data_IF_316876274874
#
_entry.id   IF_316876274874
#
_cell.length_a   1.000
_cell.length_b   1.000
_cell.length_c   1.000
_cell.angle_alpha   90.00
_cell.angle_beta   90.00
_cell.angle_gamma   90.00
#
_symmetry.space_group_name_H-M   'P 1'
#
loop_
_entity.id
_entity.type
_entity.pdbx_description
1 polymer ?
#
# COMPACT_ATOMS: atom_id res chain seq x y z
N UNK A 1 -43.11 -0.37 -34.41
CA UNK A 1 -44.09 0.83 -35.02
C UNK A 1 -43.68 1.94 -33.91
N UNK A 2 -43.06 2.85 -33.79
CA UNK A 2 -43.22 4.59 -33.49
C UNK A 2 -41.77 4.57 -33.74
N UNK A 3 -41.86 5.22 -34.79
CA UNK A 3 -40.45 6.20 -34.66
C UNK A 3 -40.97 7.76 -34.12
N UNK A 4 -39.91 8.18 -33.30
CA UNK A 4 -39.90 9.47 -32.75
C UNK A 4 -38.74 10.44 -33.18
N UNK A 5 -38.08 10.91 -34.31
CA UNK A 5 -37.30 11.71 -34.69
C UNK A 5 -37.63 13.07 -34.39
N UNK A 6 -36.76 14.04 -33.29
CA UNK A 6 -36.89 15.71 -33.30
C UNK A 6 -34.98 15.85 -32.78
N UNK A 7 -34.13 16.32 -34.17
CA UNK A 7 -34.47 17.37 -34.87
C UNK A 7 -33.14 18.88 -33.85
N UNK A 8 -32.33 18.94 -34.52
CA UNK A 8 -31.11 20.22 -34.34
C UNK A 8 -32.01 21.61 -34.36
N UNK A 9 -31.17 22.17 -33.19
CA UNK A 9 -31.42 23.47 -33.45
C UNK A 9 -29.42 24.15 -32.90
N UNK A 10 -29.04 24.56 -33.78
CA UNK A 10 -27.78 25.73 -34.23
C UNK A 10 -28.36 27.05 -33.49
N UNK A 11 -27.30 27.38 -32.82
CA UNK A 11 -27.28 28.60 -32.80
C UNK A 11 -25.86 29.91 -32.85
N UNK A 12 -25.15 29.93 -34.13
CA UNK A 12 -24.21 30.81 -34.41
C UNK A 12 -24.26 31.99 -33.81
N UNK A 13 -23.33 32.86 -32.98
CA UNK A 13 -23.64 34.54 -33.30
C UNK A 13 -22.45 34.87 -33.50
N UNK A 14 -22.33 35.66 -34.50
CA UNK A 14 -20.59 36.56 -35.23
C UNK A 14 -20.05 37.20 -34.30
N UNK A 15 -18.76 37.90 -34.25
CA UNK A 15 -17.97 38.86 -34.79
C UNK A 15 -18.62 40.30 -34.50
N UNK A 16 -17.48 40.66 -33.21
CA UNK A 16 -16.98 42.31 -34.01
C UNK A 16 -15.22 42.42 -33.90
N UNK A 17 -14.45 43.17 -34.88
CA UNK A 17 -13.17 42.88 -34.60
C UNK A 17 -13.19 44.98 -34.64
N UNK A 18 -12.66 45.02 -34.26
CA UNK A 18 -12.02 46.58 -34.24
C UNK A 18 -10.56 46.81 -33.59
N UNK A 19 -10.16 47.21 -34.23
CA UNK A 19 -9.17 48.05 -35.31
C UNK A 19 -8.58 49.31 -35.44
N UNK A 20 -7.23 49.82 -34.84
CA UNK A 20 -6.79 50.91 -35.70
C UNK A 20 -5.61 51.49 -34.04
N UNK A 21 -4.46 51.15 -34.68
CA UNK A 21 -3.40 52.59 -35.34
C UNK A 21 -2.79 53.64 -34.20
N UNK A 22 -1.46 53.19 -33.54
CA UNK A 22 -0.44 54.01 -34.06
C UNK A 22 -0.38 55.34 -35.15
N UNK A 23 0.26 56.86 -34.15
CA UNK A 23 1.65 56.59 -34.56
C UNK A 23 2.06 57.62 -33.35
N UNK A 24 3.24 57.52 -32.73
CA UNK A 24 4.46 58.37 -32.50
C UNK A 24 4.09 59.75 -32.02
N UNK A 25 5.31 60.51 -31.24
CA UNK A 25 6.19 61.21 -31.32
C UNK A 25 7.16 61.47 -29.91
N UNK A 26 8.49 61.51 -30.42
CA UNK A 26 9.49 61.71 -29.45
C UNK A 26 9.27 62.99 -28.55
N UNK A 27 9.90 62.92 -27.37
CA UNK A 27 10.64 63.79 -26.39
C UNK A 27 12.15 63.35 -25.81
N UNK A 28 13.01 64.12 -25.92
CA UNK A 28 14.40 63.78 -25.50
C UNK A 28 14.10 64.38 -23.92
N UNK A 29 14.98 64.06 -22.92
CA UNK A 29 15.44 64.64 -21.72
C UNK A 29 15.60 64.50 -20.36
N UNK A 30 16.66 64.45 -19.72
CA UNK A 30 16.96 64.21 -18.53
C UNK A 30 17.63 63.02 -17.76
N UNK A 31 18.98 62.25 -17.95
CA UNK A 31 19.61 61.81 -17.16
C UNK A 31 19.46 62.13 -15.44
N UNK A 32 19.27 60.89 -14.62
CA UNK A 32 19.59 61.06 -13.24
C UNK A 32 20.23 59.35 -13.20
N UNK A 33 21.33 58.79 -12.79
CA UNK A 33 21.12 57.90 -12.63
C UNK A 33 21.20 57.92 -10.70
N UNK A 34 20.36 57.19 -10.74
CA UNK A 34 20.24 56.22 -9.20
C UNK A 34 20.53 54.93 -9.22
N UNK A 35 21.52 54.58 -8.56
CA UNK A 35 22.03 53.06 -8.79
C UNK A 35 20.96 52.44 -7.75
N UNK A 36 20.24 51.87 -8.71
CA UNK A 36 19.82 50.35 -7.65
C UNK A 36 20.95 49.50 -6.67
N UNK A 37 21.24 49.42 -5.43
CA UNK A 37 21.61 48.97 -4.38
C UNK A 37 21.11 47.33 -5.24
N UNK A 38 21.89 46.90 -5.63
CA UNK A 38 20.81 45.36 -5.11
C UNK A 38 21.62 45.01 -3.65
N UNK A 39 20.62 45.01 -2.88
CA UNK A 39 20.79 43.98 -1.72
C UNK A 39 20.89 42.81 -2.02
N UNK A 40 22.20 42.28 -1.31
CA UNK A 40 22.75 41.15 -1.62
C UNK A 40 21.43 40.25 -0.35
N UNK A 41 21.09 39.70 -1.02
CA UNK A 41 19.30 38.62 -0.45
C UNK A 41 20.47 37.67 0.52
N UNK A 42 20.87 38.00 1.32
CA UNK A 42 21.49 36.91 2.61
C UNK A 42 20.85 36.07 2.51
N UNK A 43 21.43 34.96 1.09
CA UNK A 43 20.85 33.69 2.14
C UNK A 43 21.00 32.50 3.03
N UNK A 44 19.65 32.13 3.04
CA UNK A 44 19.52 31.86 4.60
C UNK A 44 20.76 30.31 4.91
N UNK A 45 20.93 30.64 5.87
CA UNK A 45 22.44 29.36 6.08
C UNK A 45 21.95 28.20 5.95
N UNK A 46 22.63 27.50 5.31
CA UNK A 46 22.35 26.34 4.63
C UNK A 46 23.26 25.25 5.28
N UNK A 47 23.65 25.40 6.49
CA UNK A 47 24.06 25.01 7.21
C UNK A 47 23.64 25.07 8.65
N UNK A 48 23.95 24.02 9.57
CA UNK A 48 23.83 23.94 11.34
C UNK A 48 25.20 23.16 11.77
N UNK A 49 25.35 23.44 13.03
CA UNK A 49 26.71 22.69 14.11
C UNK A 49 25.90 22.18 15.07
N UNK A 50 25.71 20.22 15.22
CA UNK A 50 25.42 19.60 16.19
C UNK A 50 26.37 19.04 16.48
N UNK A 51 26.39 19.30 18.08
CA UNK A 51 27.80 18.48 18.77
C UNK A 51 27.90 16.99 18.57
N UNK A 52 28.35 16.05 18.74
CA UNK A 52 28.31 14.68 18.46
C UNK A 52 27.49 14.52 19.43
N UNK A 53 27.75 14.19 20.72
CA UNK A 53 27.22 14.17 21.31
C UNK A 53 25.22 14.91 21.80
N UNK A 54 24.98 15.90 21.03
CA UNK A 54 24.12 15.89 20.80
C UNK A 54 22.96 15.40 20.09
N UNK A 55 23.67 15.18 18.89
CA UNK A 55 23.16 14.12 17.76
C UNK A 55 23.05 13.07 18.00
N UNK A 56 23.68 12.40 18.97
CA UNK A 56 23.95 10.58 19.45
C UNK A 56 22.65 11.08 20.52
N UNK A 57 22.57 11.68 21.05
CA UNK A 57 21.17 11.93 22.30
C UNK A 57 19.85 12.36 21.33
N UNK A 58 19.94 12.75 20.15
CA UNK A 58 18.60 13.08 19.65
C UNK A 58 18.15 12.25 18.65
N UNK A 59 19.23 10.99 18.81
CA UNK A 59 18.96 10.04 17.57
C UNK A 59 19.35 10.08 15.97
N UNK A 60 20.11 11.22 15.69
CA UNK A 60 20.16 11.61 14.64
C UNK A 60 21.46 10.43 13.94
N UNK A 61 21.39 9.91 12.97
CA UNK A 61 21.74 8.83 12.47
C UNK A 61 22.53 9.05 10.99
N UNK A 62 23.69 8.91 10.57
CA UNK A 62 24.31 9.06 9.38
C UNK A 62 24.82 7.65 8.73
N UNK A 63 24.65 7.31 7.15
CA UNK A 63 25.45 6.55 6.26
C UNK A 63 25.85 7.12 5.39
N UNK A 64 27.13 6.48 4.77
CA UNK A 64 27.29 6.62 3.54
C UNK A 64 26.88 6.32 2.32
N UNK A 65 26.29 7.00 1.27
CA UNK A 65 25.48 7.54 0.21
C UNK A 65 26.15 6.31 -0.51
N UNK A 66 25.50 5.25 -1.39
CA UNK A 66 26.62 4.24 -2.35
C UNK A 66 25.82 3.84 -3.07
N UNK A 67 25.94 2.83 -3.89
CA UNK A 67 25.59 2.08 -5.23
C UNK A 67 24.18 1.26 -4.33
N UNK A 68 23.45 0.94 -5.25
CA UNK A 68 22.66 -0.11 -4.29
C UNK A 68 21.20 -0.12 -5.51
N UNK A 69 20.24 -1.01 -5.43
CA UNK A 69 19.10 -1.28 -6.36
C UNK A 69 17.77 -0.85 -5.56
N UNK A 70 17.13 -0.76 -6.78
CA UNK A 70 15.55 0.29 -6.21
C UNK A 70 14.25 -1.00 -6.96
N UNK A 71 14.08 -1.08 -6.22
CA UNK A 71 12.26 -2.05 -6.87
C UNK A 71 11.71 -1.22 -8.02
N UNK A 72 11.14 -2.05 -8.76
CA UNK A 72 10.03 -1.71 -9.74
C UNK A 72 8.95 -2.25 -9.01
N UNK A 73 7.96 -1.74 -8.25
CA UNK A 73 6.90 -2.19 -7.47
C UNK A 73 5.85 -1.67 -7.59
N UNK A 74 4.88 -2.92 -7.93
CA UNK A 74 3.15 -1.91 -8.28
C UNK A 74 2.66 -2.31 -7.01
N UNK A 75 1.45 -1.38 -6.46
CA UNK A 75 1.03 -1.31 -5.11
C UNK A 75 -0.51 -1.79 -6.05
N UNK A 76 -0.74 -2.82 -5.59
CA UNK A 76 -2.15 -3.62 -6.13
C UNK A 76 -3.07 -4.33 -4.49
N UNK A 77 -4.29 -4.21 -4.87
CA UNK A 77 -5.16 -4.46 -3.90
C UNK A 77 -5.61 -5.62 -4.12
N UNK A 78 -6.34 -6.25 -3.01
CA UNK A 78 -6.47 -8.18 -2.88
C UNK A 78 -7.22 -8.38 -1.92
N UNK A 79 -7.79 -9.49 -2.06
CA UNK A 79 -9.06 -10.20 -0.87
C UNK A 79 -8.41 -11.08 -0.19
N UNK A 80 -8.23 -11.74 1.04
CA UNK A 80 -8.07 -12.60 1.66
C UNK A 80 -9.00 -13.62 1.83
N UNK A 81 -8.63 -15.12 1.18
CA UNK A 81 -9.48 -15.96 0.86
C UNK A 81 -9.35 -17.93 1.36
N UNK A 82 -10.23 -17.97 1.51
CA UNK A 82 -9.78 -19.42 2.24
C UNK A 82 -9.18 -20.32 1.18
N UNK A 83 -8.51 -21.09 1.77
CA UNK A 83 -7.36 -22.49 0.67
C UNK A 83 -8.76 -23.30 0.53
N UNK A 84 -8.77 -23.30 -0.98
CA UNK A 84 -9.84 -25.00 -1.11
C UNK A 84 -9.26 -25.83 -0.74
N UNK A 85 -10.36 -26.80 -0.08
CA UNK A 85 -9.44 -28.03 -0.21
C UNK A 85 -9.32 -28.11 1.43
N UNK A 86 -9.22 -27.01 2.36
CA UNK A 86 -9.14 -26.70 3.66
C UNK A 86 -10.28 -26.41 4.43
N UNK A 87 -11.62 -25.78 3.53
CA UNK A 87 -12.47 -26.50 4.03
C UNK A 87 -13.68 -27.78 3.65
N UNK A 88 -13.95 -27.83 4.91
CA UNK A 88 -15.18 -28.50 5.34
C UNK A 88 -16.57 -28.54 5.03
N UNK A 89 -17.51 -28.76 4.30
CA UNK A 89 -18.72 -28.86 4.72
C UNK A 89 -19.55 -29.65 5.51
N UNK A 90 -19.83 -29.77 6.50
CA UNK A 90 -20.30 -30.95 7.51
C UNK A 90 -21.83 -30.57 7.07
N UNK A 91 -22.07 -32.13 7.17
CA UNK A 91 -23.83 -32.53 6.67
C UNK A 91 -24.17 -33.58 7.48
N UNK A 92 -25.51 -33.25 7.32
CA UNK A 92 -26.16 -34.42 7.97
C UNK A 92 -26.59 -35.54 7.49
N UNK A 93 -25.76 -36.78 7.71
CA UNK A 93 -26.13 -38.39 7.43
C UNK A 93 -26.99 -38.79 7.33
N UNK A 94 -28.53 -38.22 7.53
CA UNK A 94 -29.29 -39.20 7.94
C UNK A 94 -30.51 -38.23 8.44
N UNK A 95 -31.51 -37.86 7.82
CA UNK A 95 -32.87 -37.17 7.97
C UNK A 95 -33.22 -37.14 9.15
N UNK A 96 -33.36 -36.05 9.78
CA UNK A 96 -34.00 -35.84 11.34
C UNK A 96 -34.03 -34.87 11.70
N UNK A 97 -34.77 -34.61 13.32
CA UNK A 97 -34.38 -33.22 14.21
C UNK A 97 -33.31 -33.54 14.50
N UNK A 98 -33.04 -32.01 14.96
CA UNK A 98 -31.49 -31.65 15.36
C UNK A 98 -31.55 -31.64 16.93
N UNK A 99 -31.04 -32.46 17.47
CA UNK A 99 -31.70 -32.48 18.99
C UNK A 99 -30.36 -31.70 20.27
N UNK A 100 -29.13 -31.67 19.75
CA UNK A 100 -28.50 -30.61 20.06
C UNK A 100 -27.39 -30.17 19.36
N UNK A 101 -26.98 -28.75 19.57
CA UNK A 101 -25.92 -28.07 18.72
C UNK A 101 -24.56 -27.43 20.35
N UNK A 102 -23.89 -28.04 19.53
CA UNK A 102 -22.53 -27.57 20.78
C UNK A 102 -21.80 -27.32 20.05
N UNK A 103 -21.14 -26.73 19.16
CA UNK A 103 -20.32 -25.65 18.23
C UNK A 103 -21.38 -24.10 17.61
N UNK A 104 -20.68 -22.73 18.00
CA UNK A 104 -21.16 -21.86 17.38
C UNK A 104 -19.82 -21.35 16.01
N UNK A 105 -20.36 -20.59 15.44
CA UNK A 105 -19.86 -19.81 14.23
C UNK A 105 -18.44 -18.83 15.19
N UNK A 106 -17.44 -19.11 14.93
CA UNK A 106 -15.59 -18.19 15.52
C UNK A 106 -15.51 -19.36 16.41
N UNK A 107 -16.29 -20.78 16.80
CA UNK A 107 -15.51 -21.61 17.68
C UNK A 107 -14.59 -22.41 16.90
N UNK A 108 -13.26 -22.56 17.91
CA UNK A 108 -12.12 -23.57 17.52
C UNK A 108 -12.36 -25.18 17.57
N UNK A 109 -12.74 -25.88 16.30
CA UNK A 109 -12.38 -27.43 16.83
C UNK A 109 -11.68 -27.97 16.28
N UNK A 110 -11.93 -29.22 16.77
CA UNK A 110 -10.75 -30.48 16.54
C UNK A 110 -11.15 -31.54 15.73
N UNK A 111 -10.65 -31.93 14.63
CA UNK A 111 -11.15 -33.36 13.87
C UNK A 111 -11.55 -34.40 15.12
N UNK A 112 -12.56 -34.97 14.63
CA UNK A 112 -13.43 -36.12 15.28
C UNK A 112 -14.43 -35.06 16.48
N UNK A 113 -14.63 -33.56 16.87
CA UNK A 113 -14.86 -32.95 18.20
C UNK A 113 -16.55 -33.19 17.48
N UNK A 114 -17.65 -33.66 18.13
CA UNK A 114 -18.89 -33.69 18.27
C UNK A 114 -19.31 -31.81 17.76
N UNK A 115 -20.22 -31.42 17.03
CA UNK A 115 -20.61 -30.30 16.49
C UNK A 115 -22.17 -30.15 17.12
N UNK A 116 -22.47 -31.35 16.64
CA UNK A 116 -24.59 -31.68 17.21
C UNK A 116 -24.63 -32.81 17.26
N UNK A 117 -25.93 -32.96 17.88
CA UNK A 117 -26.68 -34.54 17.49
C UNK A 117 -28.04 -34.67 16.58
N UNK A 118 -28.48 -35.23 15.98
CA UNK A 118 -29.70 -35.39 15.12
C UNK A 118 -29.85 -36.53 15.22
N UNK A 119 -31.42 -36.61 15.36
CA UNK A 119 -32.19 -38.40 15.85
C UNK A 119 -32.44 -38.56 14.10
N UNK A 120 -32.07 -39.74 13.73
CA UNK A 120 -32.60 -40.16 12.65
C UNK A 120 -33.67 -40.63 12.46
N UNK A 121 -34.72 -40.32 11.91
CA UNK A 121 -36.03 -40.53 11.20
C UNK A 121 -36.29 -41.78 11.08
N UNK A 122 -35.34 -42.62 10.53
CA UNK A 122 -35.33 -43.77 9.56
C UNK A 122 -34.66 -45.22 10.56
N UNK A 123 -34.19 -44.66 11.88
CA UNK A 123 -33.81 -45.66 13.03
C UNK A 123 -34.08 -45.21 14.03
N UNK A 124 -34.90 -43.80 14.78
CA UNK A 124 -35.15 -43.34 15.81
C UNK A 124 -34.12 -43.14 17.03
N UNK A 125 -33.22 -43.31 16.30
CA UNK A 125 -31.75 -43.06 17.02
C UNK A 125 -30.52 -41.74 17.28
N UNK A 126 -30.05 -41.62 17.81
CA UNK A 126 -29.28 -40.32 18.14
C UNK A 126 -27.94 -40.39 17.79
N UNK A 127 -27.56 -39.85 16.15
CA UNK A 127 -26.14 -40.00 15.83
C UNK A 127 -25.47 -38.54 16.16
N UNK A 128 -24.19 -38.61 16.31
CA UNK A 128 -23.12 -37.18 16.18
C UNK A 128 -22.43 -36.81 15.05
N UNK A 129 -22.88 -35.08 14.65
CA UNK A 129 -22.40 -34.98 13.74
C UNK A 129 -20.85 -34.69 14.17
N UNK A 130 -19.51 -34.46 13.32
CA UNK A 130 -18.59 -34.78 13.68
C UNK A 130 -17.59 -33.72 13.30
N UNK A 131 -16.91 -32.71 13.50
CA UNK A 131 -15.70 -32.06 12.60
C UNK A 131 -15.15 -32.85 11.63
N UNK A 132 -14.77 -32.63 10.35
CA UNK A 132 -14.07 -34.02 9.52
C UNK A 132 -12.84 -33.48 9.73
N UNK A 133 -12.22 -32.22 9.70
CA UNK A 133 -10.91 -31.13 9.88
C UNK A 133 -10.77 -30.71 11.58
N UNK A 134 -10.02 -30.32 11.83
CA UNK A 134 -9.44 -29.41 12.65
C UNK A 134 -9.59 -27.52 11.99
N UNK A 135 -9.75 -26.71 12.98
CA UNK A 135 -10.24 -25.25 12.06
C UNK A 135 -11.42 -24.79 12.88
N UNK A 136 -11.70 -23.43 12.10
CA UNK A 136 -12.83 -22.54 12.59
C UNK A 136 -14.16 -22.77 12.30
N UNK A 137 -15.36 -22.90 12.79
CA UNK A 137 -16.61 -22.99 12.31
C UNK A 137 -16.54 -21.36 11.44
N UNK A 138 -17.27 -21.64 9.99
CA UNK A 138 -17.27 -20.78 9.34
C UNK A 138 -18.33 -20.12 9.15
N UNK A 139 -19.56 -21.06 9.10
CA UNK A 139 -20.98 -20.86 9.02
C UNK A 139 -21.45 -22.34 9.93
N UNK A 140 -23.06 -21.73 10.28
CA UNK A 140 -23.90 -22.96 11.00
C UNK A 140 -25.43 -22.62 10.68
N UNK A 141 -26.05 -23.60 9.67
CA UNK A 141 -27.48 -23.80 9.74
C UNK A 141 -27.74 -24.53 10.71
N UNK A 142 -27.15 -25.09 11.12
CA UNK A 142 -28.03 -26.60 12.74
C UNK A 142 -28.38 -25.78 13.61
N UNK A 143 -29.68 -25.59 13.73
CA UNK A 143 -30.46 -25.20 15.07
C UNK A 143 -31.17 -26.66 15.56
N UNK A 144 -31.05 -26.34 17.38
CA UNK A 144 -31.98 -27.24 17.96
C UNK A 144 -33.43 -26.99 17.37
N UNK A 145 -34.29 -28.60 17.01
CA UNK A 145 -35.16 -28.75 16.54
C UNK A 145 -35.81 -28.45 14.93
N UNK A 146 -34.37 -27.72 13.97
CA UNK A 146 -34.95 -28.13 13.08
C UNK A 146 -34.65 -29.49 12.19
N UNK A 147 -35.38 -29.63 11.65
CA UNK A 147 -35.64 -30.68 10.66
C UNK A 147 -34.22 -30.87 9.87
N UNK A 148 -33.27 -31.78 9.68
CA UNK A 148 -32.12 -31.83 8.75
C UNK A 148 -32.61 -32.45 7.41
N UNK A 149 -32.51 -32.47 6.29
CA UNK A 149 -32.47 -33.20 5.04
C UNK A 149 -31.16 -34.12 5.27
N UNK A 150 -31.13 -35.23 4.66
CA UNK A 150 -29.98 -36.11 3.68
C UNK A 150 -28.95 -35.26 3.23
N UNK A 151 -27.85 -34.70 3.68
CA UNK A 151 -26.69 -33.99 2.61
C UNK A 151 -27.27 -32.58 3.29
N UNK A 152 -28.04 -32.37 3.85
CA UNK A 152 -28.48 -31.16 4.14
C UNK A 152 -27.11 -30.38 4.80
N UNK A 153 -26.25 -29.10 4.69
CA UNK A 153 -25.18 -28.51 5.21
C UNK A 153 -25.52 -27.66 6.75
N UNK A 154 -24.83 -28.31 8.13
CA UNK A 154 -25.40 -27.84 9.40
C UNK A 154 -24.37 -27.12 9.69
N UNK A 155 -22.63 -27.13 9.25
CA UNK A 155 -21.39 -26.48 9.49
C UNK A 155 -20.20 -26.13 8.44
N UNK A 156 -20.05 -25.38 8.25
CA UNK A 156 -18.47 -25.19 7.68
C UNK A 156 -17.88 -24.95 8.40
N UNK A 157 -16.32 -25.72 8.72
CA UNK A 157 -15.41 -25.43 9.38
C UNK A 157 -14.09 -25.27 8.14
N UNK A 158 -13.30 -24.28 8.49
CA UNK A 158 -12.19 -24.45 7.58
C UNK A 158 -10.41 -24.22 8.37
N UNK A 159 -9.69 -24.73 8.34
CA UNK A 159 -8.23 -24.33 9.02
C UNK A 159 -7.91 -23.38 7.68
N UNK A 160 -7.91 -22.06 8.89
CA UNK A 160 -7.24 -20.84 8.65
C UNK A 160 -6.04 -20.76 9.01
N UNK A 161 -5.12 -21.76 9.06
CA UNK A 161 -4.01 -21.18 9.34
C UNK A 161 -3.19 -20.67 8.40
N UNK A 162 -3.18 -20.92 7.24
CA UNK A 162 -3.10 -20.08 5.80
C UNK A 162 -4.24 -19.70 4.85
N UNK A 163 -4.04 -18.17 4.58
CA UNK A 163 -4.84 -17.79 3.68
C UNK A 163 -4.43 -17.81 2.06
N UNK A 164 -5.24 -17.78 1.20
CA UNK A 164 -4.85 -17.12 0.07
C UNK A 164 -4.97 -15.72 -0.04
N UNK A 165 -3.95 -14.93 -1.00
CA UNK A 165 -4.22 -13.43 -0.93
C UNK A 165 -4.30 -13.71 -2.47
N UNK A 166 -5.89 -13.35 -2.88
CA UNK A 166 -5.78 -12.76 -4.78
C UNK A 166 -6.07 -11.52 -4.98
N UNK A 167 -4.20 -10.96 -5.37
CA UNK A 167 -4.49 -10.21 -6.23
C UNK A 167 -5.00 -9.49 -6.96
N UNK A 168 -5.52 -8.76 -7.18
CA UNK A 168 -5.94 -7.64 -8.49
C UNK A 168 -5.48 -6.66 -9.48
N UNK A 169 -4.66 -7.60 -10.54
CA UNK A 169 -3.89 -6.67 -11.41
C UNK A 169 -4.53 -6.67 -12.48
N UNK A 170 -4.75 -5.33 -13.08
CA UNK A 170 -5.14 -4.72 -13.76
C UNK A 170 -4.19 -4.02 -14.99
N UNK A 171 -4.68 -3.57 -16.00
CA UNK A 171 -4.27 -3.07 -17.57
C UNK A 171 -3.13 -3.90 -17.63
N UNK A 172 -1.61 -3.37 -18.14
CA UNK A 172 -0.40 -3.47 -18.72
C UNK A 172 0.53 -4.67 -17.53
N UNK A 173 -0.08 -4.28 -16.42
CA UNK A 173 0.58 -4.79 -15.22
C UNK A 173 0.92 -6.18 -15.10
N UNK A 174 -0.65 -6.79 -15.95
CA UNK A 174 -0.38 -8.37 -15.76
C UNK A 174 0.49 -8.53 -16.50
N UNK A 175 1.23 -8.22 -17.90
CA UNK A 175 2.09 -9.00 -18.93
C UNK A 175 3.34 -8.57 -18.03
N UNK A 176 3.81 -8.50 -17.12
CA UNK A 176 4.73 -8.11 -15.65
C UNK A 176 5.16 -8.80 -14.63
N UNK A 177 3.48 -9.09 -14.33
CA UNK A 177 3.38 -9.66 -12.85
C UNK A 177 3.25 -11.54 -13.03
N UNK A 178 4.33 -12.33 -12.77
CA UNK A 178 4.82 -13.34 -13.45
C UNK A 178 3.97 -14.04 -11.25
N UNK A 179 3.89 -15.59 -11.89
CA UNK A 179 4.57 -16.53 -10.82
C UNK A 179 6.22 -16.45 -10.47
N UNK A 180 6.19 -16.59 -9.06
CA UNK A 180 7.79 -16.50 -8.33
C UNK A 180 8.12 -15.21 -7.72
N UNK A 181 7.54 -13.99 -8.66
CA UNK A 181 7.85 -13.02 -8.11
C UNK A 181 7.02 -12.80 -6.93
N UNK A 182 8.06 -11.20 -5.95
CA UNK A 182 8.57 -10.72 -4.52
C UNK A 182 7.08 -10.27 -4.16
N UNK A 183 6.28 -10.92 -3.44
CA UNK A 183 5.22 -9.09 -3.12
C UNK A 183 5.23 -9.55 -1.25
N UNK A 184 5.20 -7.95 -0.93
CA UNK A 184 5.01 -7.68 0.36
C UNK A 184 3.37 -7.53 0.23
N UNK A 185 2.98 -7.96 1.56
CA UNK A 185 1.23 -8.36 2.05
C UNK A 185 1.08 -7.50 2.99
N UNK A 186 -0.01 -5.97 2.85
CA UNK A 186 -0.09 -5.24 4.18
C UNK A 186 -1.18 -5.79 4.38
N UNK A 187 -1.61 -5.65 5.43
CA UNK A 187 -2.80 -6.10 6.21
C UNK A 187 -3.16 -4.33 7.06
N UNK A 188 -4.65 -4.34 6.37
CA UNK A 188 -4.88 -2.91 6.34
C UNK A 188 -5.54 -2.70 7.98
N UNK A 189 -5.90 -3.86 8.71
CA UNK A 189 -6.38 -3.35 10.25
C UNK A 189 -5.20 -2.52 10.68
N UNK A 190 -4.03 -2.58 11.18
CA UNK A 190 -2.91 -2.53 11.57
C UNK A 190 -1.56 -2.64 11.31
N UNK A 191 -1.60 -2.61 9.99
CA UNK A 191 -0.15 -2.32 9.17
C UNK A 191 0.76 -3.55 9.15
N UNK A 192 0.44 -4.59 9.68
CA UNK A 192 1.16 -5.69 9.61
C UNK A 192 1.56 -6.17 8.54
N UNK A 193 2.85 -6.48 8.22
CA UNK A 193 3.31 -7.15 6.90
C UNK A 193 3.84 -8.48 6.62
N UNK A 194 2.79 -9.13 5.72
CA UNK A 194 3.81 -10.34 5.32
C UNK A 194 4.48 -10.33 4.35
N UNK A 195 5.95 -11.27 4.41
CA UNK A 195 6.72 -11.37 2.42
C UNK A 195 6.16 -12.81 2.23
N UNK A 196 5.78 -12.83 0.77
CA UNK A 196 5.65 -14.01 0.67
C UNK A 196 5.90 -14.05 -0.92
N UNK A 197 5.82 -14.94 -1.98
CA UNK A 197 5.65 -14.91 -3.34
C UNK A 197 4.40 -15.38 -4.21
N UNK A 198 4.49 -14.77 -5.41
CA UNK A 198 2.63 -15.08 -6.18
C UNK A 198 3.40 -16.58 -6.73
N UNK A 199 2.63 -17.58 -6.49
CA UNK A 199 2.35 -18.64 -6.35
C UNK A 199 1.88 -19.29 -8.35
N UNK A 200 0.80 -18.23 -8.69
CA UNK A 200 -0.05 -18.51 -9.97
C UNK A 200 -0.46 -17.15 -10.16
N UNK A 201 -0.91 -17.30 -11.41
CA UNK A 201 -1.38 -16.08 -12.56
C UNK A 201 -2.56 -16.96 -12.66
N UNK A 202 -4.17 -17.00 -12.27
CA UNK A 202 -5.43 -17.34 -12.48
C UNK A 202 -5.24 -17.18 -14.44
N UNK A 203 -6.04 -18.24 -15.05
CA UNK A 203 -6.05 -17.92 -16.25
C UNK A 203 -7.38 -17.32 -16.62
N UNK A 204 -8.35 -17.02 -15.78
CA UNK A 204 -9.47 -15.77 -15.50
C UNK A 204 -9.57 -14.63 -15.13
N UNK A 205 -10.06 -13.93 -15.96
CA UNK A 205 -10.48 -12.43 -15.28
C UNK A 205 -11.36 -12.51 -14.36
N UNK A 206 -11.23 -12.05 -13.49
CA UNK A 206 -12.49 -11.45 -12.65
C UNK A 206 -13.70 -10.79 -13.37
N UNK A 207 -15.00 -11.31 -13.98
CA UNK A 207 -15.81 -10.76 -14.31
C UNK A 207 -16.09 -9.33 -13.71
N UNK A 208 -16.38 -9.20 -12.78
CA UNK A 208 -16.40 -8.13 -11.60
C UNK A 208 -15.90 -6.90 -11.72
N UNK A 209 -14.51 -7.25 -11.56
CA UNK A 209 -13.46 -5.88 -11.63
C UNK A 209 -12.61 -5.89 -12.97
N UNK A 210 -13.28 -7.01 -13.46
CA UNK A 210 -11.94 -6.97 -15.10
C UNK A 210 -10.46 -7.41 -15.15
N UNK A 211 -10.38 -7.56 -13.70
CA UNK A 211 -8.92 -8.18 -13.63
C UNK A 211 -8.36 -9.07 -13.50
N UNK A 212 -6.54 -9.24 -13.59
CA UNK A 212 -6.22 -10.51 -13.64
C UNK A 212 -5.70 -10.79 -11.82
N UNK A 213 -6.37 -12.03 -12.11
CA UNK A 213 -6.02 -12.62 -10.02
C UNK A 213 -4.40 -13.03 -10.46
N UNK A 214 -3.91 -12.63 -9.07
CA UNK A 214 -2.46 -13.37 -8.90
C UNK A 214 -2.54 -13.55 -7.63
N UNK A 215 -2.03 -15.26 -7.48
CA UNK A 215 -2.50 -15.44 -6.03
C UNK A 215 -1.27 -16.23 -5.26
N UNK A 216 -1.12 -15.59 -4.31
CA UNK A 216 -0.46 -15.95 -3.02
C UNK A 216 -0.90 -16.58 -1.89
N UNK A 217 0.33 -16.77 -1.16
CA UNK A 217 -0.14 -17.42 0.36
C UNK A 217 0.43 -16.64 1.93
N UNK A 218 -0.64 -16.34 2.53
CA UNK A 218 -0.05 -15.69 3.88
C UNK A 218 -0.03 -16.74 5.16
N UNK A 219 1.21 -16.87 6.01
CA UNK A 219 0.56 -17.56 7.27
C UNK A 219 -0.59 -16.80 8.42
N UNK A 220 -1.04 -17.54 8.50
CA UNK A 220 -2.37 -16.71 9.61
C UNK A 220 -2.15 -17.40 11.21
N UNK A 221 -0.64 -17.29 11.33
CA UNK A 221 -0.08 -17.44 12.85
C UNK A 221 -0.87 -16.50 13.89
N UNK A 222 -0.95 -15.47 13.95
CA UNK A 222 -1.68 -14.70 14.98
C UNK A 222 -3.48 -14.86 14.80
N UNK A 223 -3.59 -15.24 13.99
CA UNK A 223 -5.34 -15.63 13.26
C UNK A 223 -6.20 -14.09 12.87
N UNK A 224 -5.24 -13.50 12.60
CA UNK A 224 -5.96 -11.92 12.78
C UNK A 224 -5.73 -11.46 11.29
N UNK A 225 -5.43 -12.24 10.05
CA UNK A 225 -5.54 -12.26 9.19
C UNK A 225 -6.93 -13.61 8.75
N UNK A 226 -8.25 -12.47 8.36
CA UNK A 226 -9.44 -12.23 8.26
C UNK A 226 -10.17 -12.86 6.68
N UNK A 227 -10.59 -14.23 6.48
CA UNK A 227 -11.27 -13.90 5.12
C UNK A 227 -11.77 -13.20 4.67
N UNK A 228 -12.01 -12.82 3.79
CA UNK A 228 -13.25 -11.42 3.38
C UNK A 228 -12.30 -10.19 3.54
N UNK A 229 -11.30 -9.96 4.26
CA UNK A 229 -10.94 -8.40 4.51
C UNK A 229 -9.96 -8.51 3.33
N UNK A 230 -10.41 -6.95 3.07
CA UNK A 230 -9.13 -6.65 2.08
C UNK A 230 -7.56 -6.67 2.40
N UNK A 231 -6.79 -6.28 1.59
CA UNK A 231 -5.34 -6.55 1.78
C UNK A 231 -4.50 -5.25 0.57
N UNK A 232 -3.33 -4.60 1.01
CA UNK A 232 -2.82 -4.30 -0.13
C UNK A 232 -1.65 -5.05 -0.33
N UNK A 233 -1.03 -4.67 -1.39
CA UNK A 233 0.04 -5.97 -1.42
C UNK A 233 1.11 -4.58 -2.49
N UNK A 234 2.61 -4.69 -2.29
CA UNK A 234 3.77 -4.41 -3.56
C UNK A 234 4.26 -5.58 -4.15
N UNK A 235 4.13 -5.89 -5.18
CA UNK A 235 4.58 -6.54 -6.14
C UNK A 235 5.86 -5.88 -6.73
N UNK A 236 6.81 -6.84 -6.46
CA UNK A 236 8.31 -6.26 -6.72
C UNK A 236 8.39 -6.79 -8.17
N UNK A 237 8.47 -6.53 -9.17
CA UNK A 237 9.09 -6.99 -10.91
C UNK A 237 10.17 -7.29 -11.09
N UNK A 238 11.11 -6.42 -10.59
CA UNK A 238 12.05 -6.44 -10.94
C UNK A 238 13.11 -5.19 -10.15
N UNK A 239 14.02 -5.56 -10.20
CA UNK A 239 15.30 -4.72 -9.23
C UNK A 239 16.31 -3.70 -10.25
N UNK A 240 16.81 -2.46 -9.69
CA UNK A 240 17.39 -1.59 -11.31
C UNK A 240 18.88 -1.47 -10.49
N UNK A 241 19.69 -1.34 -10.82
CA UNK A 241 20.71 -1.36 -9.95
C UNK A 241 20.93 0.10 -10.42
N UNK A 242 21.31 1.04 -9.28
CA UNK A 242 21.34 2.53 -9.20
C UNK A 242 22.83 3.14 -8.94
N UNK A 243 23.29 3.99 -9.39
CA UNK A 243 24.82 4.49 -8.72
C UNK A 243 24.93 4.97 -7.54
N UNK A 244 23.64 6.05 -7.39
CA UNK A 244 23.52 6.41 -5.79
C UNK A 244 22.06 6.15 -5.27
N UNK A 245 21.81 5.90 -3.70
CA UNK A 245 20.77 5.80 -3.29
C UNK A 245 21.07 5.79 -1.51
N UNK A 246 19.78 6.45 -1.60
CA UNK A 246 19.66 7.27 0.13
C UNK A 246 18.20 6.73 0.61
N UNK A 247 17.93 6.49 1.99
CA UNK A 247 16.75 5.90 2.17
C UNK A 247 15.90 7.03 1.66
N UNK A 248 14.90 7.29 2.08
CA UNK A 248 13.49 7.71 1.27
C UNK A 248 13.74 9.20 3.09
N UNK A 249 14.30 7.92 4.20
CA UNK A 249 13.86 8.92 5.74
C UNK A 249 14.97 9.94 5.29
N UNK A 250 16.10 10.02 4.76
CA UNK A 250 16.73 10.68 4.16
C UNK A 250 16.59 12.37 3.89
N UNK A 251 15.47 12.36 3.16
CA UNK A 251 14.81 13.24 2.03
C UNK A 251 14.03 14.00 2.84
N UNK A 252 14.06 15.55 2.77
CA UNK A 252 13.36 16.87 3.25
C UNK A 252 13.13 17.60 2.07
N UNK A 253 12.09 18.32 2.29
CA UNK A 253 11.96 19.60 1.14
C UNK A 253 11.97 20.44 2.08
N UNK A 254 12.88 22.13 1.44
CA UNK A 254 13.00 23.07 1.45
C UNK A 254 12.98 23.84 0.80
N UNK A 255 12.23 24.82 0.64
CA UNK A 255 12.51 25.85 -0.37
C UNK A 255 11.71 25.07 -1.73
N UNK A 256 10.67 24.45 -1.75
CA UNK A 256 10.21 23.54 -2.81
C UNK A 256 11.26 22.67 -3.28
N UNK A 257 12.32 22.40 -2.99
CA UNK A 257 13.22 21.68 -3.81
C UNK A 257 13.43 20.48 -2.39
N UNK A 258 13.63 19.04 -3.00
CA UNK A 258 14.24 17.98 -2.73
C UNK A 258 15.67 18.72 -2.22
N UNK A 259 15.57 17.94 -0.63
CA UNK A 259 16.89 18.41 -0.61
C UNK A 259 17.63 16.87 1.15
N UNK A 260 18.69 16.65 1.03
CA UNK A 260 18.99 15.85 2.15
C UNK A 260 20.33 16.55 3.04
N UNK A 261 20.47 16.17 4.49
CA UNK A 261 21.53 16.53 5.15
C UNK A 261 22.87 15.90 5.11
N UNK A 262 24.12 16.69 4.43
CA UNK A 262 25.30 15.71 4.61
C UNK A 262 26.10 16.57 5.81
N UNK A 263 26.76 15.39 6.26
CA UNK A 263 27.47 15.45 7.32
C UNK A 263 29.24 15.68 7.15
N UNK A 264 29.71 16.83 7.72
CA UNK A 264 31.08 17.15 7.56
C UNK A 264 31.92 17.11 9.25
N UNK A 265 32.09 16.25 9.94
CA UNK A 265 32.70 16.48 11.07
C UNK A 265 31.23 16.67 12.02
N UNK A 266 30.98 18.09 12.69
CA UNK A 266 30.09 18.30 13.18
C UNK A 266 28.97 19.50 13.03
N UNK A 267 29.10 19.55 11.58
CA UNK A 267 28.41 20.53 10.71
C UNK A 267 27.51 20.14 9.75
N UNK A 268 26.57 20.08 9.50
CA UNK A 268 25.13 19.57 9.03
C UNK A 268 24.55 20.56 7.52
N UNK A 269 25.14 20.22 6.24
CA UNK A 269 24.93 21.12 5.30
C UNK A 269 23.69 20.35 4.49
N UNK A 270 22.81 21.66 3.80
CA UNK A 270 22.09 21.51 3.28
C UNK A 270 22.22 21.14 1.79
N UNK A 271 21.98 19.79 1.18
CA UNK A 271 22.13 19.25 -0.06
C UNK A 271 20.98 19.80 -1.13
N UNK A 272 20.38 20.24 -2.21
CA UNK A 272 19.78 20.02 -3.24
C UNK A 272 20.12 19.28 -3.55
N UNK A 273 19.21 18.41 -4.07
CA UNK A 273 19.12 17.04 -4.93
C UNK A 273 18.29 16.58 -5.94
N UNK A 274 18.62 15.90 -7.35
CA UNK A 274 17.50 15.36 -8.17
C UNK A 274 17.32 14.32 -8.06
N UNK A 275 16.11 13.49 -7.93
CA UNK A 275 15.89 12.21 -7.31
C UNK A 275 15.93 11.76 -9.02
N UNK A 276 15.63 10.44 -8.91
CA UNK A 276 15.72 9.44 -10.14
C UNK A 276 15.15 7.99 -9.79
N UNK A 277 14.50 7.10 -9.15
CA UNK A 277 14.02 6.17 -9.90
C UNK A 277 13.37 6.08 -7.77
N UNK A 278 12.73 5.21 -7.62
CA UNK A 278 12.46 5.18 -5.97
C UNK A 278 11.80 3.91 -5.70
N UNK A 279 11.98 3.24 -4.89
CA UNK A 279 11.14 2.13 -4.50
C UNK A 279 10.14 2.55 -2.77
N UNK A 280 9.81 1.70 -1.86
CA UNK A 280 9.22 1.75 -0.88
C UNK A 280 9.64 2.52 0.07
N UNK A 281 11.53 2.15 0.04
CA UNK A 281 12.45 2.33 1.46
C UNK A 281 13.28 3.12 0.81
N UNK A 282 13.77 3.06 -0.68
CA UNK A 282 15.19 4.41 -0.99
C UNK A 282 14.64 4.44 -2.25
N UNK A 283 15.51 5.95 -2.84
CA UNK A 283 15.37 6.79 -3.70
C UNK A 283 16.53 6.80 -4.70
N UNK A 284 16.99 7.13 -5.50
CA UNK A 284 18.13 6.92 -6.67
C UNK A 284 18.14 8.74 -6.37
N UNK A 285 19.47 8.78 -6.07
CA UNK A 285 20.09 10.23 -6.66
C UNK A 285 20.57 10.44 -7.59
N UNK A 286 20.11 11.25 -8.62
CA UNK A 286 21.05 11.52 -10.04
C UNK A 286 22.35 12.36 -9.76
N UNK A 287 21.86 13.58 -9.03
CA UNK A 287 22.95 14.60 -8.93
C UNK A 287 22.59 15.11 -7.47
N UNK A 288 23.83 16.13 -6.50
CA UNK A 288 24.05 16.69 -5.87
C UNK A 288 24.28 15.74 -4.62
N UNK A 289 24.77 15.02 -4.70
CA UNK A 289 25.69 13.93 -4.05
C UNK A 289 26.53 13.01 -4.71
N UNK A 290 27.89 12.44 -3.59
CA UNK A 290 28.77 11.92 -4.30
C UNK A 290 28.80 10.79 -3.41
N UNK A 291 29.79 9.28 -4.03
CA UNK A 291 29.41 8.50 -3.43
C UNK A 291 30.31 8.37 -2.06
N UNK A 292 29.98 8.22 -1.21
CA UNK A 292 30.91 8.03 0.32
C UNK A 292 30.52 9.46 1.51
N UNK A 293 29.25 10.45 1.02
CA UNK A 293 29.33 11.42 1.48
C UNK A 293 28.19 10.81 2.81
N UNK A 294 28.59 11.29 4.12
CA UNK A 294 28.00 10.97 5.24
C UNK A 294 25.91 11.60 4.99
N UNK A 295 25.05 10.83 4.85
CA UNK A 295 23.86 11.49 4.73
C UNK A 295 23.04 10.89 5.93
N UNK A 296 22.34 12.55 6.24
CA UNK A 296 21.65 11.76 7.62
C UNK A 296 20.52 11.08 7.62
N UNK A 297 20.19 9.71 7.90
CA UNK A 297 19.19 8.78 7.84
C UNK A 297 17.85 8.28 8.32
N UNK A 298 18.28 9.01 9.43
CA UNK A 298 17.29 9.00 10.75
C UNK A 298 17.21 10.20 11.40
N UNK A 299 15.79 11.07 11.70
CA UNK A 299 15.81 12.42 12.31
C UNK A 299 16.27 13.10 11.73
N UNK A 300 16.25 13.25 10.02
CA UNK A 300 16.46 14.19 9.33
C UNK A 300 15.96 15.79 9.77
N UNK A 301 14.26 15.72 10.00
CA UNK A 301 13.65 16.38 10.13
C UNK A 301 14.39 17.40 11.51
N UNK A 302 14.56 17.01 12.58
CA UNK A 302 15.32 17.92 13.58
C UNK A 302 17.08 18.39 12.57
N UNK A 303 17.21 18.63 11.51
CA UNK A 303 18.45 19.15 11.37
C UNK A 303 17.52 20.27 10.70
N UNK A 304 16.63 19.89 9.70
CA UNK A 304 15.59 21.12 9.17
C UNK A 304 15.52 22.12 10.37
N UNK A 305 14.53 21.34 11.36
CA UNK A 305 13.77 22.68 12.08
C UNK A 305 15.25 23.34 13.22
N UNK A 306 16.76 23.46 12.96
CA UNK A 306 17.38 23.58 13.91
C UNK A 306 17.70 24.92 12.60
N UNK A 307 18.22 24.15 11.52
CA UNK A 307 18.35 25.17 10.09
C UNK A 307 17.51 26.84 9.92
N UNK A 308 16.39 26.02 10.15
CA UNK A 308 15.29 26.96 10.09
C UNK A 308 14.74 27.96 11.41
N UNK A 309 15.38 27.47 12.27
CA UNK A 309 15.21 28.30 13.32
C UNK A 309 16.31 29.64 13.55
N UNK A 310 17.60 29.45 13.19
CA UNK A 310 18.47 29.70 12.85
C UNK A 310 18.31 30.90 12.36
N UNK A 311 17.54 31.02 10.73
CA UNK A 311 17.38 32.03 9.97
C UNK A 311 16.26 33.01 10.33
N UNK A 312 15.54 32.39 11.17
CA UNK A 312 14.64 33.55 12.32
C UNK A 312 15.14 33.98 13.07
N UNK A 313 16.50 33.53 14.07
CA UNK A 313 16.81 34.25 15.19
C UNK A 313 18.22 35.41 14.40
N UNK A 314 18.60 35.49 13.01
CA UNK A 314 19.16 36.58 12.58
C UNK A 314 18.49 37.75 11.97
N UNK A 315 16.94 37.36 12.02
CA UNK A 315 15.81 38.59 11.44
C UNK A 315 15.88 39.60 12.19
N UNK A 316 16.15 39.29 13.45
CA UNK A 316 15.45 40.47 14.64
C UNK A 316 17.16 40.87 15.46
#
# INVERSE_FOLDING_TARGET
MNRISWAALGMALMLAACNASAPNEASEGGAAAEGEEHGEHEEAPLETKIAAKAAQAAGIQVAPAGPGEIADEHEVQGLLTPIDGRIAQVTARFPGPVRSVRAGVGDQVRAGQALATVESNLSLTTYTVTAPISGVVMARTAAVGMAAAEGAPLFEVADLSNLWVDLHIFGADAQHIGAGVSVTVTRLSDGVTAQTTLERVLPGTATASQSTIARATVANTDGLWRPGSAVKARVTVDRQSAALVVPITALQTAEDQDVVYVQQGETYHTRPVKLGRRDAERVEVLEGLKTGEQVVVAQSFLIKADIEKSTVEEDH
#
